data_IF_374633042233
#
_entry.id   IF_374633042233
#
_cell.length_a   1.000
_cell.length_b   1.000
_cell.length_c   1.000
_cell.angle_alpha   90.00
_cell.angle_beta   90.00
_cell.angle_gamma   90.00
#
_symmetry.space_group_name_H-M   'P 1'
#
loop_
_entity.id
_entity.type
_entity.pdbx_description
1 polymer ?
#
# COMPACT_ATOMS: atom_id res chain seq x y z
N UNK A 1 4.03 11.02 -21.81
CA UNK A 1 3.01 11.49 -21.66
C UNK A 1 2.69 10.84 -20.23
N UNK A 2 2.85 10.88 -18.71
CA UNK A 2 2.48 10.34 -17.85
C UNK A 2 1.06 10.20 -17.79
N UNK A 3 0.09 9.48 -16.94
CA UNK A 3 -1.39 9.53 -16.49
C UNK A 3 -0.97 9.94 -15.18
N UNK A 4 -1.98 11.17 -14.79
CA UNK A 4 -1.88 11.58 -13.24
C UNK A 4 -3.11 11.86 -13.06
N UNK A 5 -3.50 11.21 -11.63
CA UNK A 5 -4.98 12.09 -11.03
C UNK A 5 -4.70 12.68 -9.47
N UNK A 6 -5.25 12.54 -9.19
CA UNK A 6 -5.23 13.87 -7.99
C UNK A 6 -6.06 13.25 -7.34
N UNK A 7 -6.65 12.81 -5.74
CA UNK A 7 -7.36 12.16 -4.60
C UNK A 7 -8.53 10.90 -5.52
N UNK A 8 -7.38 10.29 -6.03
CA UNK A 8 -8.47 9.33 -6.93
C UNK A 8 -8.49 7.57 -6.79
N UNK A 9 -7.35 7.55 -5.45
CA UNK A 9 -6.92 6.05 -5.07
C UNK A 9 -8.51 5.30 -5.13
N UNK A 10 -9.37 5.38 -4.77
CA UNK A 10 -10.56 4.63 -4.83
C UNK A 10 -10.82 4.15 -5.95
N UNK A 11 -10.21 4.79 -7.13
CA UNK A 11 -10.60 4.51 -8.58
C UNK A 11 -9.23 3.56 -8.58
N UNK A 12 -8.56 2.52 -8.10
CA UNK A 12 -7.33 1.95 -8.09
C UNK A 12 -7.59 0.26 -7.27
N UNK A 13 -7.39 -0.89 -7.54
CA UNK A 13 -7.22 -1.80 -7.18
C UNK A 13 -6.30 -2.28 -7.07
N UNK A 14 -5.48 -3.14 -5.65
CA UNK A 14 -4.49 -3.26 -5.40
C UNK A 14 -4.13 -4.60 -4.82
N UNK A 15 -5.56 -5.60 -4.90
CA UNK A 15 -5.42 -6.82 -4.84
C UNK A 15 -4.57 -7.59 -6.15
N UNK A 16 -3.80 -8.05 -5.60
CA UNK A 16 -2.27 -8.68 -6.65
C UNK A 16 -1.58 -7.59 -6.64
N UNK A 17 -1.67 -6.73 -6.81
CA UNK A 17 -0.47 -5.79 -6.72
C UNK A 17 0.92 -5.90 -5.82
N UNK A 18 1.65 -6.02 -5.90
CA UNK A 18 3.17 -6.20 -4.97
C UNK A 18 3.88 -4.88 -5.34
N UNK A 19 4.87 -4.29 -4.08
CA UNK A 19 5.78 -2.88 -3.82
C UNK A 19 6.74 -3.33 -4.36
N UNK A 20 6.77 -2.02 -5.46
CA UNK A 20 8.24 -2.83 -6.46
C UNK A 20 9.01 -1.38 -5.51
N UNK A 21 8.94 -0.07 -4.71
CA UNK A 21 9.46 0.49 -4.06
C UNK A 21 8.86 1.46 -2.70
N UNK A 22 9.01 1.66 -1.73
CA UNK A 22 9.02 2.51 -0.67
C UNK A 22 9.56 3.55 -0.40
N UNK A 23 9.77 5.26 -0.63
CA UNK A 23 10.52 5.78 -0.63
C UNK A 23 10.26 6.93 0.72
N UNK A 24 10.34 7.05 1.73
CA UNK A 24 10.37 8.03 2.72
C UNK A 24 10.90 8.91 3.49
N UNK A 25 11.37 10.34 2.90
CA UNK A 25 12.54 10.81 3.24
C UNK A 25 12.14 12.21 3.21
N UNK A 26 12.49 13.04 4.47
CA UNK A 26 12.08 14.64 4.81
C UNK A 26 11.27 15.03 4.14
N UNK A 27 9.60 14.58 4.88
CA UNK A 27 8.78 15.15 3.68
C UNK A 27 7.75 14.83 2.60
N UNK A 28 8.47 13.49 2.01
CA UNK A 28 8.26 12.61 1.25
C UNK A 28 7.95 11.49 1.57
N UNK A 29 6.64 11.05 1.45
CA UNK A 29 6.15 9.39 0.93
C UNK A 29 5.54 9.32 -0.24
N UNK A 30 6.13 8.10 -0.66
CA UNK A 30 6.27 7.87 -2.03
C UNK A 30 6.09 6.03 -2.02
N UNK A 31 4.90 5.42 -2.49
CA UNK A 31 5.03 4.24 -2.76
C UNK A 31 4.86 3.26 -4.47
N UNK A 32 5.58 2.74 -4.62
CA UNK A 32 5.76 2.43 -5.95
C UNK A 32 5.02 0.46 -6.27
N UNK A 33 3.75 0.31 -6.89
CA UNK A 33 3.47 -0.22 -7.26
C UNK A 33 3.15 -0.91 -8.49
N UNK A 34 3.31 -2.75 -8.23
CA UNK A 34 2.55 -3.35 -10.25
C UNK A 34 2.39 -3.93 -9.57
N UNK A 35 1.97 -4.54 -10.73
CA UNK A 35 -0.06 -5.19 -11.37
C UNK A 35 -1.01 -4.54 -10.53
N UNK A 36 -1.38 -3.20 -10.54
CA UNK A 36 -2.64 -2.57 -9.89
C UNK A 36 -3.44 -2.20 -11.28
N UNK A 37 -4.66 -2.89 -10.63
CA UNK A 37 -5.96 -2.71 -11.27
C UNK A 37 -6.38 -0.96 -11.85
N UNK A 38 -6.68 -0.28 -12.49
CA UNK A 38 -7.60 0.90 -13.02
C UNK A 38 -8.40 0.14 -13.03
N UNK A 39 -9.80 0.85 -12.55
CA UNK A 39 -10.83 0.51 -12.63
C UNK A 39 -11.73 1.67 -13.29
N UNK A 40 -12.90 1.15 -13.81
CA UNK A 40 -13.44 1.71 -15.69
C UNK A 40 -13.78 3.39 -14.76
N UNK A 41 -13.72 3.42 -13.42
CA UNK A 41 -13.86 4.98 -12.86
C UNK A 41 -12.53 6.00 -12.88
N UNK A 42 -11.91 5.46 -13.13
CA UNK A 42 -10.87 6.58 -13.50
C UNK A 42 -10.79 7.49 -14.23
N UNK A 43 -10.51 9.08 -13.64
CA UNK A 43 -11.18 9.44 -14.47
C UNK A 43 -9.75 9.74 -16.02
N UNK A 44 -8.58 9.10 -15.95
CA UNK A 44 -7.51 8.48 -16.88
C UNK A 44 -7.93 7.40 -17.94
N UNK A 45 -8.95 6.38 -17.39
CA UNK A 45 -9.24 5.66 -18.24
C UNK A 45 -11.01 6.07 -19.17
N UNK A 46 -10.35 5.83 -19.97
CA UNK A 46 -11.19 6.04 -21.57
C UNK A 46 -11.80 4.62 -22.20
N UNK A 47 -11.05 3.63 -21.35
CA UNK A 47 -11.91 2.31 -21.69
C UNK A 47 -12.74 2.01 -21.15
N UNK A 48 -13.44 2.38 -19.91
CA UNK A 48 -14.40 1.82 -19.37
C UNK A 48 -14.76 0.55 -19.02
N UNK A 49 -13.37 0.15 -18.77
CA UNK A 49 -12.72 -1.59 -18.57
C UNK A 49 -12.09 -1.33 -17.49
N UNK A 50 -11.55 -2.91 -16.89
CA UNK A 50 -10.83 -2.50 -15.89
C UNK A 50 -9.43 -2.75 -16.76
N UNK A 51 -8.12 -1.82 -16.29
CA UNK A 51 -6.77 -2.19 -16.82
C UNK A 51 -6.06 -2.49 -16.03
N UNK A 52 -4.61 -2.71 -16.02
CA UNK A 52 -3.44 -2.64 -15.33
C UNK A 52 -2.72 -1.84 -15.88
N UNK A 53 -1.95 -1.42 -14.14
CA UNK A 53 -0.81 -0.49 -14.68
C UNK A 53 0.72 -1.11 -13.60
N UNK A 54 1.84 -1.18 -14.21
CA UNK A 54 2.79 -0.86 -13.67
C UNK A 54 3.39 0.26 -13.37
N UNK A 55 4.61 0.21 -12.25
CA UNK A 55 4.87 1.08 -11.77
C UNK A 55 4.40 2.80 -11.67
N UNK A 56 3.04 2.39 -10.52
CA UNK A 56 2.23 3.17 -10.34
C UNK A 56 2.72 4.05 -9.11
N UNK A 57 2.66 5.33 -9.00
CA UNK A 57 3.71 5.86 -8.45
C UNK A 57 2.38 6.75 -7.20
N UNK A 58 2.00 6.21 -5.92
CA UNK A 58 1.01 7.13 -5.16
C UNK A 58 2.11 7.73 -4.21
N UNK A 59 1.89 9.25 -4.15
CA UNK A 59 2.52 10.12 -3.33
C UNK A 59 1.54 10.53 -1.88
N UNK A 60 1.92 10.55 -1.35
CA UNK A 60 1.32 11.45 -0.03
C UNK A 60 1.36 12.87 -0.06
N UNK A 61 0.75 13.62 0.20
CA UNK A 61 1.29 15.44 0.25
C UNK A 61 1.56 15.60 1.82
N UNK A 62 2.09 16.26 2.27
CA UNK A 62 2.49 16.27 3.77
C UNK A 62 2.23 15.15 4.46
N UNK A 63 3.47 14.26 3.90
CA UNK A 63 3.08 13.18 5.30
C UNK A 63 3.26 12.90 6.23
N UNK A 64 2.46 12.02 7.40
CA UNK A 64 3.05 11.74 8.90
C UNK A 64 2.85 10.36 8.80
N UNK A 65 4.05 9.60 8.86
CA UNK A 65 3.59 8.35 9.28
C UNK A 65 3.24 7.93 10.55
N UNK A 66 1.76 8.02 11.05
CA UNK A 66 0.95 7.60 12.08
C UNK A 66 1.62 6.18 12.74
N UNK A 67 1.34 5.08 12.07
CA UNK A 67 2.18 3.70 12.47
C UNK A 67 2.64 2.87 11.60
N UNK A 68 3.84 2.35 12.06
CA UNK A 68 4.24 1.03 11.28
C UNK A 68 4.12 0.05 11.76
N UNK A 69 3.72 -0.92 11.83
CA UNK A 69 3.35 -1.89 12.58
C UNK A 69 2.94 -3.53 11.57
N UNK A 70 4.18 -4.67 12.87
CA UNK A 70 4.04 -6.23 12.22
C UNK A 70 3.26 -6.53 13.02
N UNK A 71 2.08 -6.53 12.23
CA UNK A 71 0.99 -7.34 13.58
C UNK A 71 1.12 -8.71 14.19
N UNK A 72 0.91 -9.09 14.97
CA UNK A 72 0.61 -10.09 15.71
C UNK A 72 -0.27 -10.94 15.30
N UNK A 73 0.00 -12.40 15.56
CA UNK A 73 -0.94 -13.18 15.12
C UNK A 73 -1.27 -14.21 16.73
N UNK A 74 -2.43 -14.81 16.27
CA UNK A 74 -2.88 -16.05 17.66
C UNK A 74 -2.82 -16.93 16.85
N UNK A 75 -2.57 -18.25 17.39
CA UNK A 75 -2.91 -19.81 16.93
C UNK A 75 -3.88 -20.14 18.08
N UNK A 76 -5.04 -20.84 17.12
CA UNK A 76 -6.08 -21.50 18.68
C UNK A 76 -5.54 -23.08 17.75
N UNK A 77 -5.84 -23.94 18.93
CA UNK A 77 -5.86 -25.45 18.67
C UNK A 77 -7.83 -25.64 17.96
N UNK A 78 -7.54 -27.17 17.25
CA UNK A 78 -8.55 -27.41 16.95
C UNK A 78 -9.80 -26.91 17.38
N UNK A 79 -9.74 -26.83 19.17
CA UNK A 79 -10.87 -27.23 20.22
C UNK A 79 -11.04 -25.51 20.32
N UNK A 80 -10.54 -24.58 19.35
CA UNK A 80 -10.67 -23.13 19.58
C UNK A 80 -9.93 -22.18 20.66
N UNK A 81 -9.03 -22.89 21.73
CA UNK A 81 -8.76 -22.65 22.50
C UNK A 81 -7.04 -22.03 22.21
N UNK A 82 -6.91 -20.86 22.29
CA UNK A 82 -5.54 -20.03 22.80
C UNK A 82 -4.46 -20.29 22.63
N UNK A 83 -3.61 -21.32 22.06
CA UNK A 83 -2.20 -21.69 22.02
C UNK A 83 -1.17 -20.36 22.11
N UNK A 84 -0.70 -20.13 21.26
CA UNK A 84 -0.10 -18.53 21.45
C UNK A 84 -0.68 -17.14 21.12
N UNK A 85 -0.34 -16.61 21.40
CA UNK A 85 0.15 -14.79 21.47
C UNK A 85 0.73 -14.17 21.02
N UNK A 86 1.24 -13.57 19.66
CA UNK A 86 2.67 -12.69 19.53
C UNK A 86 1.36 -11.38 19.25
N UNK A 87 1.95 -10.12 20.41
CA UNK A 87 1.78 -9.13 20.21
C UNK A 87 2.48 -8.16 18.77
N UNK A 88 1.61 -7.50 19.10
CA UNK A 88 2.02 -6.27 17.39
C UNK A 88 3.37 -5.43 17.92
N UNK A 89 4.05 -5.62 16.84
CA UNK A 89 5.85 -5.13 17.25
C UNK A 89 5.64 -3.38 16.58
N UNK A 90 5.53 -2.50 17.17
CA UNK A 90 6.13 -1.39 16.51
C UNK A 90 6.84 -0.98 16.09
N UNK A 91 7.43 -0.67 14.41
CA UNK A 91 8.31 -0.87 13.81
C UNK A 91 9.06 1.01 14.09
N UNK A 92 10.28 1.20 14.77
CA UNK A 92 10.42 2.56 15.10
C UNK A 92 11.53 3.16 13.64
N UNK A 93 11.24 4.60 13.51
CA UNK A 93 11.53 5.36 12.40
C UNK A 93 13.08 5.09 12.03
N UNK A 94 13.90 5.03 12.86
CA UNK A 94 15.10 4.35 12.28
C UNK A 94 15.14 3.18 11.86
N UNK A 95 14.16 2.48 11.79
CA UNK A 95 14.34 1.27 10.88
C UNK A 95 13.39 0.82 10.08
N UNK A 96 12.73 2.42 9.60
CA UNK A 96 11.70 2.22 8.59
C UNK A 96 12.38 2.25 7.12
N UNK A 97 13.43 2.86 7.06
CA UNK A 97 14.54 2.56 5.88
C UNK A 97 14.64 0.91 5.50
N UNK A 98 15.02 0.43 6.27
CA UNK A 98 15.38 -1.36 6.19
C UNK A 98 14.13 -2.10 6.11
N UNK A 99 13.05 -1.35 6.51
CA UNK A 99 11.89 -2.58 6.84
C UNK A 99 10.98 -1.90 5.06
N UNK A 100 11.33 -0.53 5.02
CA UNK A 100 10.43 -0.48 3.83
C UNK A 100 11.26 -1.33 2.59
N UNK A 101 12.88 -1.28 2.93
CA UNK A 101 13.65 -2.39 1.80
C UNK A 101 12.90 -3.71 2.08
N UNK A 102 12.49 -4.46 3.29
CA UNK A 102 12.12 -5.69 3.41
C UNK A 102 10.76 -5.98 2.51
N UNK A 103 10.29 -4.75 2.87
CA UNK A 103 8.52 -4.97 2.03
C UNK A 103 8.61 -4.82 0.42
N UNK A 104 10.02 -4.33 -0.18
CA UNK A 104 10.18 -4.07 -1.74
C UNK A 104 10.02 -6.33 -1.92
N UNK A 105 8.89 -5.96 -3.29
CA UNK A 105 8.54 -7.48 -4.09
C UNK A 105 7.51 -7.97 -3.10
N UNK A 106 7.29 -7.60 -1.88
CA UNK A 106 5.74 -8.05 -0.91
C UNK A 106 4.81 -7.69 -1.89
N UNK A 107 3.06 -8.93 -1.44
CA UNK A 107 2.16 -8.61 -2.13
C UNK A 107 1.33 -7.56 -1.20
N UNK A 108 0.54 -6.58 -1.57
CA UNK A 108 0.13 -5.51 -1.28
C UNK A 108 -1.96 -6.02 -0.70
N UNK A 109 -2.02 -6.48 0.74
CA UNK A 109 -3.74 -7.37 0.98
C UNK A 109 -4.41 -6.06 0.52
N UNK A 110 -4.01 -4.53 1.06
CA UNK A 110 -5.47 -3.67 0.47
C UNK A 110 -4.27 -2.36 1.05
N UNK A 111 -4.76 -1.34 0.24
CA UNK A 111 -4.59 0.03 0.06
C UNK A 111 -5.66 0.71 0.52
N UNK A 112 -6.16 1.41 1.76
CA UNK A 112 -7.28 1.92 1.95
C UNK A 112 -7.09 3.80 2.52
N UNK A 113 -8.28 4.26 2.34
CA UNK A 113 -8.16 5.77 2.80
C UNK A 113 -9.22 6.05 3.43
N UNK A 114 -8.95 6.40 4.70
CA UNK A 114 -9.92 6.47 5.70
C UNK A 114 -9.61 7.98 6.63
N UNK A 115 -10.66 9.11 6.08
CA UNK A 115 -10.66 10.80 6.53
C UNK A 115 -8.97 11.08 6.48
N UNK A 116 -8.29 11.25 5.87
CA UNK A 116 -7.06 11.14 4.98
C UNK A 116 -6.09 10.23 5.55
N UNK A 117 -6.27 9.86 6.23
CA UNK A 117 -5.13 8.66 6.54
C UNK A 117 -4.92 7.20 6.00
N UNK A 118 -4.20 7.19 4.80
CA UNK A 118 -3.90 5.77 4.42
C UNK A 118 -3.23 4.22 4.64
N UNK A 119 -4.17 3.62 4.92
CA UNK A 119 -3.80 2.41 5.01
C UNK A 119 -3.28 1.14 4.61
N UNK A 120 -2.30 1.07 4.73
CA UNK A 120 -1.09 0.00 3.50
C UNK A 120 -1.02 -0.92 4.52
N UNK A 121 -1.65 -2.47 3.91
CA UNK A 121 -1.95 -3.70 4.34
C UNK A 121 -1.08 -4.40 3.84
N UNK A 122 0.35 -5.12 4.01
CA UNK A 122 1.26 -5.76 3.14
C UNK A 122 1.40 -7.41 3.84
N UNK A 123 1.15 -8.36 3.01
CA UNK A 123 1.54 -9.70 3.50
C UNK A 123 2.56 -10.35 2.71
N UNK A 124 3.45 -11.18 3.73
CA UNK A 124 4.88 -11.22 3.44
C UNK A 124 4.50 -12.93 3.67
N UNK A 125 6.04 -13.91 3.50
CA UNK A 125 5.26 -15.25 3.77
C UNK A 125 4.98 -15.51 5.47
N UNK A 126 5.64 -15.11 6.17
CA UNK A 126 5.48 -15.15 7.51
C UNK A 126 4.63 -14.61 8.55
N UNK A 127 4.53 -12.93 7.85
CA UNK A 127 3.99 -11.60 8.75
C UNK A 127 3.47 -10.49 8.06
N UNK A 128 2.07 -9.94 8.77
CA UNK A 128 1.66 -9.32 8.36
C UNK A 128 1.91 -7.57 8.75
N UNK A 129 2.32 -6.54 7.98
CA UNK A 129 2.95 -5.35 8.42
C UNK A 129 1.51 -4.66 8.18
N UNK A 130 1.12 -3.24 8.98
CA UNK A 130 0.56 -2.63 8.69
C UNK A 130 1.38 -0.88 8.84
N UNK A 131 0.86 0.45 7.88
CA UNK A 131 1.47 1.10 7.15
C UNK A 131 0.01 1.86 7.34
N UNK A 132 -0.13 3.21 7.93
CA UNK A 132 -0.48 4.02 7.70
C UNK A 132 -0.11 5.11 8.15
N UNK A 133 -0.03 5.86 7.11
CA UNK A 133 0.47 7.81 6.64
C UNK A 133 -0.93 8.44 6.58
N UNK A 134 -0.65 9.85 7.72
CA UNK A 134 -1.85 11.14 7.15
C UNK A 134 -1.23 11.67 5.77
N UNK A 135 -2.05 12.22 5.36
CA UNK A 135 -1.81 13.58 4.66
C UNK A 135 -2.82 14.26 4.27
N UNK A 136 -2.88 15.69 3.62
CA UNK A 136 -3.42 16.39 3.19
C UNK A 136 -4.19 16.01 1.66
N UNK A 137 -3.48 15.36 0.40
CA UNK A 137 -4.00 14.51 -0.21
C UNK A 137 -2.49 13.60 -0.90
N UNK A 138 -3.19 12.92 -2.18
CA UNK A 138 -3.06 12.11 -3.00
C UNK A 138 -2.65 11.95 -4.25
N UNK A 139 -1.24 11.55 -5.20
CA UNK A 139 -1.33 12.17 -6.64
C UNK A 139 -0.79 10.43 -7.00
N UNK A 140 -1.27 9.91 -7.94
CA UNK A 140 -1.30 8.76 -8.71
C UNK A 140 -0.81 8.57 -9.97
N UNK A 141 0.54 8.42 -10.52
CA UNK A 141 0.90 8.79 -11.38
C UNK A 141 1.56 7.26 -12.25
N UNK A 142 1.23 6.79 -13.51
CA UNK A 142 1.81 5.40 -14.32
C UNK A 142 1.87 6.23 -15.82
N UNK A 143 2.57 5.30 -16.24
CA UNK A 143 3.12 5.35 -17.88
C UNK A 143 2.53 5.09 -18.82
N UNK A 144 1.82 3.79 -18.48
CA UNK A 144 0.71 3.12 -19.52
C UNK A 144 -0.45 2.21 -19.16
N UNK A 145 -1.56 2.27 -19.68
CA UNK A 145 -2.52 1.03 -20.24
C UNK A 145 -1.95 -0.68 -20.06
N UNK A 146 -2.13 -1.36 -19.57
CA UNK A 146 -1.81 -2.67 -19.97
C UNK A 146 -3.39 -3.06 -20.03
N UNK A 147 -2.79 -4.18 -20.56
CA UNK A 147 -4.54 -5.39 -20.33
C UNK A 147 -4.56 -6.43 -18.79
N UNK A 148 -5.44 -6.09 -18.29
CA UNK A 148 -6.13 -7.39 -17.53
C UNK A 148 -5.46 -8.89 -18.00
#
# INVERSE_FOLDING_TARGET
MKYHTINELRNFNFKEAYIAQICAVSGMFEIVFDNVTILPENSCNRDIREMRANELVLKISDPVIEAFVEEGYKVYDANGNLKKKNEDVVILPENYADKFKELEGCEVYSVEQEKGCYIISVDTEDHTFLLRVSGSGDTEEWDRFLNK
#
